data_IF_788526722407
#
_entry.id   IF_788526722407
#
_cell.length_a   1.000
_cell.length_b   1.000
_cell.length_c   1.000
_cell.angle_alpha   90.00
_cell.angle_beta   90.00
_cell.angle_gamma   90.00
#
_symmetry.space_group_name_H-M   'P 1'
#
loop_
_entity.id
_entity.type
_entity.pdbx_description
1 polymer ?
#
# COMPACT_ATOMS: atom_id res chain seq x y z
N UNK A 1 -15.80 -14.34 19.14
CA UNK A 1 -17.36 -13.96 19.16
C UNK A 1 -16.83 -12.66 17.99
N UNK A 2 -17.49 -12.65 17.02
CA UNK A 2 -17.81 -11.95 15.83
C UNK A 2 -17.62 -10.37 16.25
N UNK A 3 -16.48 -9.77 15.88
CA UNK A 3 -16.29 -8.33 16.10
C UNK A 3 -16.18 -7.48 14.83
N UNK A 4 -17.01 -6.59 14.30
CA UNK A 4 -16.41 -5.74 13.36
C UNK A 4 -15.22 -4.71 13.84
N UNK A 5 -14.69 -4.59 12.97
CA UNK A 5 -12.96 -3.69 13.04
C UNK A 5 -13.98 -2.37 12.64
N UNK A 6 -14.11 -2.57 10.54
CA UNK A 6 -14.16 -1.30 10.04
C UNK A 6 -15.62 -2.03 8.96
N UNK A 7 -16.13 -0.81 8.90
CA UNK A 7 -17.35 -0.83 7.32
C UNK A 7 -16.70 0.05 6.27
N UNK A 8 -16.63 -0.43 5.09
CA UNK A 8 -16.71 -0.05 4.16
C UNK A 8 -17.83 0.88 3.79
N UNK A 9 -17.28 2.59 3.70
CA UNK A 9 -18.01 3.29 3.02
C UNK A 9 -17.81 3.87 2.18
N UNK A 10 -18.32 3.71 0.45
CA UNK A 10 -17.94 4.25 -0.94
C UNK A 10 -18.21 5.99 -0.75
N UNK A 11 -18.67 6.84 0.17
CA UNK A 11 -18.85 7.64 0.08
C UNK A 11 -17.46 8.45 1.21
N UNK A 12 -16.50 7.71 1.92
CA UNK A 12 -15.33 8.21 2.67
C UNK A 12 -14.86 8.88 2.48
N UNK A 13 -14.45 10.09 3.37
CA UNK A 13 -13.65 11.38 2.66
C UNK A 13 -12.52 11.49 4.07
N UNK A 14 -11.09 11.65 3.66
CA UNK A 14 -10.28 12.36 4.81
C UNK A 14 -9.44 13.59 4.24
N UNK A 15 -10.12 14.12 5.14
CA UNK A 15 -9.46 15.73 5.54
C UNK A 15 -7.79 15.66 5.50
N UNK A 16 -7.00 15.87 4.61
CA UNK A 16 -5.70 15.85 4.49
C UNK A 16 -5.01 17.48 3.76
N UNK A 17 -3.86 18.07 4.39
CA UNK A 17 -3.21 18.38 3.88
C UNK A 17 -2.70 18.07 2.62
N UNK A 18 -2.39 18.74 1.52
CA UNK A 18 -2.29 18.32 0.01
C UNK A 18 -0.81 17.96 0.26
N UNK A 19 0.09 18.68 0.93
CA UNK A 19 1.45 18.58 1.13
C UNK A 19 1.82 16.90 1.71
N UNK A 20 1.18 16.31 3.15
CA UNK A 20 1.02 15.48 3.21
C UNK A 20 0.84 14.22 2.87
N UNK A 21 -0.26 14.25 1.67
CA UNK A 21 -0.35 13.45 0.05
C UNK A 21 0.92 13.05 -0.71
N UNK A 22 1.44 14.57 -1.15
CA UNK A 22 2.97 14.51 -2.00
C UNK A 22 3.47 13.91 -1.27
N UNK A 23 3.98 14.64 -0.23
CA UNK A 23 5.52 14.06 0.52
C UNK A 23 5.66 12.52 0.42
N UNK A 24 4.67 11.79 1.17
CA UNK A 24 5.18 10.51 1.29
C UNK A 24 4.89 9.27 0.10
N UNK A 25 4.46 9.69 -1.20
CA UNK A 25 4.19 9.64 -2.69
C UNK A 25 5.46 10.18 -3.15
N UNK A 26 6.18 11.15 -3.13
CA UNK A 26 7.26 11.05 -3.44
C UNK A 26 8.44 11.04 -2.70
N UNK A 27 8.54 10.35 -1.51
CA UNK A 27 9.55 9.88 -0.50
C UNK A 27 9.62 8.24 -1.32
N UNK A 28 8.39 7.85 -1.14
CA UNK A 28 8.70 6.37 -1.45
C UNK A 28 9.03 6.01 -2.98
N UNK A 29 8.68 7.03 -3.99
CA UNK A 29 9.42 7.05 -5.16
C UNK A 29 10.63 7.45 -5.44
N UNK A 30 10.90 8.44 -4.70
CA UNK A 30 12.78 8.78 -4.52
C UNK A 30 13.34 7.29 -3.99
N UNK A 31 12.43 6.55 -3.11
CA UNK A 31 13.31 5.22 -2.31
C UNK A 31 13.20 4.03 -3.82
N UNK A 32 12.42 3.91 -4.11
CA UNK A 32 12.50 3.19 -5.79
C UNK A 32 13.70 3.23 -6.63
N UNK A 33 13.54 4.80 -6.99
CA UNK A 33 14.18 5.23 -7.83
C UNK A 33 16.00 4.72 -7.30
N UNK A 34 16.52 5.33 -5.65
CA UNK A 34 17.32 4.53 -5.36
C UNK A 34 17.76 3.32 -5.77
N UNK A 35 16.78 2.34 -4.94
CA UNK A 35 17.04 0.68 -5.01
C UNK A 35 17.13 0.18 -6.72
N UNK A 36 16.74 1.09 -7.84
CA UNK A 36 17.01 0.18 -9.13
C UNK A 36 18.49 0.99 -9.32
N UNK A 37 18.69 2.14 -9.04
CA UNK A 37 20.14 2.75 -9.42
C UNK A 37 21.22 2.07 -8.76
N UNK A 38 21.12 1.67 -7.79
CA UNK A 38 21.87 0.68 -7.01
C UNK A 38 21.66 -0.44 -7.28
N UNK A 39 20.62 -1.48 -7.55
CA UNK A 39 20.91 -2.80 -7.74
C UNK A 39 20.75 -3.40 -8.92
N UNK A 40 20.54 -2.37 -9.99
CA UNK A 40 19.98 -2.81 -11.45
C UNK A 40 20.47 -1.35 -11.91
N UNK A 41 21.40 -0.94 -12.02
CA UNK A 41 22.00 0.20 -12.33
C UNK A 41 22.18 0.64 -13.97
N UNK A 42 22.49 -0.90 -14.79
CA UNK A 42 22.43 -0.87 -16.22
C UNK A 42 21.25 -1.00 -17.21
N UNK A 43 19.84 -0.87 -15.94
CA UNK A 43 18.65 -0.75 -16.99
C UNK A 43 18.00 0.60 -16.01
N UNK A 44 19.05 1.27 -15.25
CA UNK A 44 18.15 2.49 -14.94
C UNK A 44 17.95 3.68 -15.55
N UNK A 45 18.74 4.04 -16.47
CA UNK A 45 18.88 5.30 -17.62
C UNK A 45 17.39 4.77 -18.25
N UNK A 46 17.15 3.53 -19.08
CA UNK A 46 16.34 2.59 -19.90
C UNK A 46 14.41 3.17 -18.99
N UNK A 47 14.78 3.08 -17.66
CA UNK A 47 13.89 3.18 -16.56
C UNK A 47 13.29 4.57 -16.64
N UNK A 48 14.27 5.63 -16.60
CA UNK A 48 13.88 6.65 -16.48
C UNK A 48 13.71 7.18 -18.04
N UNK A 49 13.86 7.03 -19.02
CA UNK A 49 13.07 7.16 -20.08
C UNK A 49 12.15 6.86 -20.44
N UNK A 50 12.07 5.62 -20.18
CA UNK A 50 10.55 5.19 -19.67
C UNK A 50 9.62 5.95 -18.62
N UNK A 51 10.04 6.62 -17.65
CA UNK A 51 9.28 7.04 -16.67
C UNK A 51 9.03 9.01 -17.50
N UNK A 52 10.05 9.39 -18.09
CA UNK A 52 9.74 10.34 -18.74
C UNK A 52 9.22 10.43 -19.60
N UNK A 53 8.32 9.28 -20.39
CA UNK A 53 7.33 9.41 -21.52
C UNK A 53 6.52 9.22 -20.84
N UNK A 54 6.03 8.52 -19.95
CA UNK A 54 4.78 8.63 -19.36
C UNK A 54 4.27 10.09 -18.47
N UNK A 55 5.19 10.62 -18.10
CA UNK A 55 5.40 11.76 -17.27
C UNK A 55 5.06 12.82 -18.06
N UNK A 56 5.48 12.82 -19.61
CA UNK A 56 5.13 13.87 -20.61
C UNK A 56 3.85 14.16 -20.90
N UNK A 57 2.63 13.07 -20.13
CA UNK A 57 1.29 13.02 -20.86
C UNK A 57 0.20 13.46 -19.61
N UNK A 58 1.15 13.45 -18.37
CA UNK A 58 0.39 14.68 -17.21
C UNK A 58 0.34 16.23 -17.48
N UNK A 59 -1.16 16.14 -16.81
CA UNK A 59 -1.53 17.18 -16.76
C UNK A 59 -0.60 18.23 -15.97
N UNK A 60 -0.44 19.20 -16.32
CA UNK A 60 0.28 20.28 -15.37
C UNK A 60 -0.33 21.73 -14.58
N UNK A 61 0.33 21.23 -13.43
CA UNK A 61 -0.17 22.58 -12.55
C UNK A 61 0.71 23.40 -12.16
N UNK A 62 0.20 24.82 -11.80
CA UNK A 62 1.55 25.24 -11.33
C UNK A 62 1.51 25.53 -9.98
N UNK A 63 2.03 24.63 -9.82
CA UNK A 63 2.28 24.24 -8.12
C UNK A 63 3.90 23.94 -7.80
N UNK A 64 4.79 23.95 -7.00
CA UNK A 64 6.32 23.63 -6.78
C UNK A 64 6.11 22.92 -4.93
N UNK A 65 7.23 22.04 -4.78
CA UNK A 65 7.38 21.69 -3.92
C UNK A 65 8.75 21.78 -3.51
N UNK A 66 9.36 22.62 -2.66
CA UNK A 66 10.86 22.62 -1.58
C UNK A 66 11.55 21.07 -1.93
N UNK A 67 12.17 20.19 -2.12
CA UNK A 67 12.61 18.81 -1.95
C UNK A 67 14.35 18.78 -1.95
N UNK A 68 14.53 17.82 -1.16
CA UNK A 68 16.01 17.39 -1.00
C UNK A 68 16.33 16.02 -1.29
N UNK A 69 15.51 15.76 -2.69
CA UNK A 69 15.93 14.35 -2.74
C UNK A 69 16.41 14.18 -3.62
N UNK A 70 17.52 13.27 -3.77
CA UNK A 70 18.91 13.02 -4.26
C UNK A 70 18.60 12.83 -5.87
N UNK A 71 17.64 11.60 -5.92
CA UNK A 71 17.50 11.19 -7.24
C UNK A 71 16.33 11.98 -7.84
N UNK A 72 15.55 12.30 -7.62
CA UNK A 72 14.33 13.47 -8.49
C UNK A 72 14.77 14.71 -8.53
N UNK A 73 15.16 15.53 -7.96
CA UNK A 73 16.19 16.33 -8.17
C UNK A 73 17.09 16.18 -9.44
N UNK A 74 17.57 15.57 -9.87
CA UNK A 74 18.37 14.85 -11.02
C UNK A 74 17.57 15.16 -12.54
N UNK A 75 16.12 14.62 -11.72
CA UNK A 75 15.40 14.34 -13.08
C UNK A 75 14.41 15.04 -12.72
N UNK A 76 14.08 16.39 -13.33
CA UNK A 76 13.09 17.53 -12.95
C UNK A 76 11.76 17.17 -13.40
N UNK A 77 11.67 16.82 -14.75
CA UNK A 77 10.46 16.31 -15.71
C UNK A 77 9.82 14.88 -14.68
N UNK A 78 10.61 14.00 -14.22
CA UNK A 78 10.04 13.12 -13.38
C UNK A 78 9.11 13.87 -12.33
N UNK A 79 10.07 14.47 -11.55
CA UNK A 79 9.51 14.88 -9.93
C UNK A 79 8.35 15.51 -10.35
N UNK A 80 8.13 16.52 -11.46
CA UNK A 80 7.25 17.54 -11.82
C UNK A 80 5.89 16.66 -11.86
N UNK A 81 6.14 16.12 -13.14
CA UNK A 81 5.00 14.65 -13.48
C UNK A 81 4.69 13.87 -12.26
N UNK A 82 5.19 13.27 -11.21
CA UNK A 82 5.22 12.71 -10.11
C UNK A 82 4.41 14.02 -9.17
N UNK A 83 4.70 15.18 -9.05
CA UNK A 83 3.59 15.72 -8.41
C UNK A 83 2.21 16.20 -8.61
N UNK A 84 2.51 16.50 -10.19
CA UNK A 84 1.29 16.92 -10.84
C UNK A 84 0.27 15.53 -11.02
N UNK A 85 0.46 13.89 -10.92
CA UNK A 85 -0.20 13.07 -11.08
C UNK A 85 -1.02 13.01 -9.53
N UNK A 86 -0.05 13.19 -8.57
CA UNK A 86 -0.76 13.23 -7.86
C UNK A 86 -1.67 14.74 -7.02
N UNK A 87 -1.43 15.61 -7.29
CA UNK A 87 -2.57 16.82 -7.73
C UNK A 87 -3.91 16.46 -8.40
N UNK A 88 -3.69 15.63 -10.15
CA UNK A 88 -4.62 15.43 -10.80
C UNK A 88 -5.68 14.21 -9.90
N UNK A 89 -4.45 13.23 -9.71
CA UNK A 89 -5.73 12.20 -8.37
C UNK A 89 -6.61 12.65 -7.45
N UNK A 90 -5.94 13.81 -6.30
CA UNK A 90 -6.93 14.34 -5.55
C UNK A 90 -7.45 15.91 -5.80
N UNK A 91 -7.90 15.54 -7.38
CA UNK A 91 -9.00 17.10 -7.93
C UNK A 91 -8.91 18.10 -7.40
N UNK A 92 -7.31 18.59 -7.56
CA UNK A 92 -6.38 19.79 -6.88
C UNK A 92 -7.51 20.72 -7.58
N UNK A 93 -8.24 20.68 -8.98
CA UNK A 93 -8.64 21.72 -9.48
C UNK A 93 -10.09 21.95 -8.29
N UNK A 94 -10.79 21.15 -8.08
CA UNK A 94 -12.11 21.29 -7.51
C UNK A 94 -11.83 21.88 -6.76
N UNK A 95 -10.79 22.23 -5.43
CA UNK A 95 -10.81 22.91 -4.34
C UNK A 95 -9.67 23.84 -4.51
N UNK A 96 -9.29 24.40 -5.38
CA UNK A 96 -8.05 25.21 -6.07
C UNK A 96 -8.01 25.81 -4.64
N UNK A 97 -6.85 25.26 -3.94
CA UNK A 97 -6.48 25.48 -3.14
C UNK A 97 -5.30 26.88 -2.91
N UNK A 98 -5.30 28.20 -1.98
CA UNK A 98 -3.79 28.82 -2.16
C UNK A 98 -2.56 28.26 -1.64
N UNK A 99 -2.52 26.88 -1.37
CA UNK A 99 -0.87 26.37 -0.62
C UNK A 99 -1.82 24.86 -0.88
N UNK A 100 -0.57 24.24 -1.16
CA UNK A 100 -0.06 22.82 -0.52
C UNK A 100 -0.42 22.26 0.44
N UNK A 101 -0.53 23.23 1.39
CA UNK A 101 -0.18 23.65 2.82
C UNK A 101 -1.56 24.15 3.86
N UNK A 102 -2.82 23.65 2.94
CA UNK A 102 -4.13 23.89 2.89
C UNK A 102 -4.68 21.99 3.34
N UNK A 103 -5.99 22.15 3.69
CA UNK A 103 -6.37 20.79 3.96
C UNK A 103 -7.59 20.84 3.47
N UNK A 104 -7.88 19.84 2.41
CA UNK A 104 -8.83 19.61 1.70
C UNK A 104 -9.31 18.11 1.99
N UNK A 105 -10.78 18.12 1.91
CA UNK A 105 -11.78 16.99 1.63
C UNK A 105 -11.28 15.95 0.54
N UNK A 106 -10.53 14.77 0.99
CA UNK A 106 -10.56 14.16 -0.31
C UNK A 106 -10.84 12.62 -0.37
N UNK A 107 -11.35 12.18 -1.26
CA UNK A 107 -12.40 11.04 -1.13
C UNK A 107 -11.16 9.88 -1.11
N UNK A 108 -11.32 8.57 -0.03
CA UNK A 108 -10.38 7.58 0.19
C UNK A 108 -9.92 7.00 -1.12
N UNK A 109 -10.82 7.12 -1.90
CA UNK A 109 -10.57 6.33 -3.22
C UNK A 109 -9.55 7.05 -4.24
N UNK A 110 -9.96 8.19 -4.06
CA UNK A 110 -8.84 9.45 -4.86
C UNK A 110 -7.18 9.24 -4.26
N UNK A 111 -7.85 9.12 -2.40
CA UNK A 111 -6.42 9.07 -1.74
C UNK A 111 -5.74 7.66 -2.13
N UNK A 112 -6.26 6.81 -2.33
CA UNK A 112 -5.92 5.35 -1.64
C UNK A 112 -5.00 4.99 -3.96
N UNK A 113 -5.65 5.96 -4.57
CA UNK A 113 -4.99 6.04 -6.11
C UNK A 113 -3.90 6.59 -6.01
N UNK A 114 -3.38 8.03 -5.15
CA UNK A 114 -2.61 8.35 -4.76
C UNK A 114 -1.13 7.48 -4.34
N UNK A 115 -1.39 6.82 -3.54
CA UNK A 115 -0.32 5.91 -3.16
C UNK A 115 -0.23 4.52 -4.27
N UNK A 116 -0.65 3.86 -4.77
CA UNK A 116 -0.59 3.32 -5.89
C UNK A 116 -0.71 3.51 -7.21
N UNK A 117 -0.42 4.66 -7.97
CA UNK A 117 -0.19 5.04 -8.95
C UNK A 117 1.26 5.08 -9.35
N UNK A 118 2.12 5.67 -8.74
CA UNK A 118 3.40 5.88 -9.19
C UNK A 118 4.18 4.19 -8.94
N UNK A 119 3.71 3.78 -7.70
CA UNK A 119 4.10 2.36 -7.97
C UNK A 119 4.04 1.33 -9.30
N UNK A 120 2.56 1.53 -9.79
CA UNK A 120 1.93 1.00 -11.22
C UNK A 120 3.09 1.72 -12.22
N UNK A 121 3.22 2.79 -12.21
CA UNK A 121 4.26 3.75 -13.27
C UNK A 121 5.56 2.97 -13.21
N UNK A 122 5.95 2.79 -12.15
CA UNK A 122 7.68 2.25 -11.87
C UNK A 122 7.61 0.52 -12.25
N UNK A 123 6.24 0.11 -11.70
CA UNK A 123 6.48 -1.66 -12.33
C UNK A 123 6.52 -1.52 -13.76
N UNK A 124 5.58 -0.58 -14.63
CA UNK A 124 5.14 -0.89 -15.73
C UNK A 124 6.53 -0.57 -16.74
N UNK A 125 7.36 0.64 -15.85
CA UNK A 125 8.95 0.89 -16.26
C UNK A 125 9.85 -0.12 -16.48
N UNK A 126 9.72 -1.21 -15.90
CA UNK A 126 10.37 -2.29 -14.98
C UNK A 126 10.44 -3.30 -16.12
N UNK A 127 8.61 -3.69 -16.52
CA UNK A 127 8.03 -4.50 -17.66
C UNK A 127 8.55 -4.66 -18.82
N UNK A 128 9.56 -2.86 -19.20
CA UNK A 128 9.62 -2.84 -20.53
C UNK A 128 10.86 -3.21 -20.78
N UNK A 129 11.67 -3.52 -19.73
CA UNK A 129 12.86 -3.88 -19.58
C UNK A 129 14.41 -5.18 -18.80
N UNK A 130 12.84 -5.97 -18.61
CA UNK A 130 13.11 -6.88 -18.26
C UNK A 130 11.89 -7.85 -18.03
N UNK A 131 12.11 -9.45 -17.83
CA UNK A 131 10.67 -10.71 -18.07
C UNK A 131 10.30 -10.36 -16.86
N UNK A 132 8.60 -10.39 -17.03
CA UNK A 132 8.04 -10.35 -16.12
C UNK A 132 7.76 -10.54 -14.90
N UNK A 133 8.31 -12.32 -14.97
CA UNK A 133 8.75 -12.80 -13.45
C UNK A 133 9.52 -12.20 -13.08
N UNK A 134 10.59 -11.52 -13.16
CA UNK A 134 11.50 -11.16 -12.41
C UNK A 134 11.31 -9.90 -11.94
N UNK A 135 10.38 -9.18 -12.93
CA UNK A 135 9.99 -7.87 -12.56
C UNK A 135 9.47 -7.57 -11.10
N UNK A 136 8.13 -9.14 -11.07
CA UNK A 136 7.74 -9.41 -10.10
C UNK A 136 7.99 -9.44 -8.74
N UNK A 137 9.08 -10.56 -8.68
CA UNK A 137 10.29 -10.72 -7.68
C UNK A 137 10.94 -9.80 -7.60
N UNK A 138 11.28 -8.58 -8.56
CA UNK A 138 12.29 -7.45 -7.95
C UNK A 138 11.02 -6.67 -6.90
N UNK A 139 9.77 -6.56 -7.61
CA UNK A 139 9.30 -5.80 -6.45
C UNK A 139 8.53 -6.65 -5.62
N UNK A 140 8.20 -7.82 -5.11
CA UNK A 140 8.29 -8.07 -3.61
C UNK A 140 9.83 -8.02 -3.18
N UNK A 141 10.77 -8.85 -3.02
CA UNK A 141 11.53 -8.43 -2.85
C UNK A 141 11.77 -6.76 -1.96
N UNK A 142 11.14 -5.57 -2.97
CA UNK A 142 11.64 -4.68 -2.38
C UNK A 142 10.42 -4.22 -1.42
N UNK A 143 9.45 -4.68 -1.50
CA UNK A 143 7.98 -4.36 -0.71
C UNK A 143 8.36 -4.98 0.86
N UNK A 144 8.96 -6.22 0.79
CA UNK A 144 9.56 -6.50 2.43
C UNK A 144 10.86 -5.69 2.63
N UNK A 145 11.96 -5.63 1.80
CA UNK A 145 12.78 -4.67 2.57
C UNK A 145 11.97 -3.17 3.00
N UNK A 146 11.27 -2.69 2.32
CA UNK A 146 10.81 -1.34 2.86
C UNK A 146 10.01 -1.76 4.07
N UNK A 147 9.04 -3.12 4.24
CA UNK A 147 8.31 -3.26 5.34
C UNK A 147 9.32 -3.42 6.72
N UNK A 148 10.45 -3.88 5.95
CA UNK A 148 11.29 -4.37 6.97
C UNK A 148 11.98 -3.49 7.66
N UNK A 149 12.53 -2.22 7.18
CA UNK A 149 13.22 -1.09 7.18
C UNK A 149 12.41 -0.06 8.15
N UNK A 150 11.17 0.09 8.12
CA UNK A 150 9.60 0.30 9.34
C UNK A 150 9.44 -0.24 10.56
N UNK A 151 10.52 -1.19 10.91
CA UNK A 151 9.91 -2.09 12.14
C UNK A 151 10.72 -0.70 13.76
N UNK A 152 10.02 -0.83 14.11
CA UNK A 152 10.13 -0.10 15.09
C UNK A 152 9.86 -1.03 16.82
N UNK A 153 10.65 -1.29 17.11
CA UNK A 153 10.86 -2.53 18.59
C UNK A 153 10.07 -1.91 19.52
N UNK A 154 10.25 -0.19 19.53
CA UNK A 154 9.53 -0.02 20.45
C UNK A 154 7.94 0.43 20.87
N UNK A 155 7.38 0.05 19.78
CA UNK A 155 6.07 0.23 19.21
C UNK A 155 5.64 -1.65 19.39
N UNK A 156 6.17 -2.39 19.31
CA UNK A 156 5.62 -3.66 19.41
C UNK A 156 4.49 -3.85 20.56
N UNK A 157 3.31 -4.98 20.12
CA UNK A 157 2.32 -5.19 20.84
C UNK A 157 2.81 -7.17 21.56
N UNK A 158 2.37 -7.37 22.48
CA UNK A 158 2.66 -8.42 22.81
C UNK A 158 1.40 -9.25 22.62
N UNK A 159 0.11 -8.91 22.66
CA UNK A 159 -1.37 -9.77 22.03
C UNK A 159 -1.67 -9.20 21.15
N UNK A 160 -2.89 -10.50 20.52
CA UNK A 160 -3.61 -9.95 19.10
C UNK A 160 -4.90 -8.45 19.95
N UNK A 161 -5.32 -8.64 21.42
CA UNK A 161 -6.19 -7.53 21.52
C UNK A 161 -5.13 -6.10 21.43
N UNK A 162 -4.07 -6.00 22.20
CA UNK A 162 -3.38 -4.88 21.79
C UNK A 162 -2.82 -4.41 20.31
N UNK A 163 -3.02 -5.42 19.44
CA UNK A 163 -2.68 -5.61 18.46
C UNK A 163 -4.07 -4.45 18.19
N UNK A 164 -5.15 -5.02 18.47
CA UNK A 164 -6.48 -4.57 17.47
C UNK A 164 -6.96 -3.11 17.79
N UNK A 165 -6.76 -3.01 19.54
CA UNK A 165 -7.37 -1.92 20.05
C UNK A 165 -6.18 -0.50 19.64
N UNK A 166 -5.12 -1.22 19.39
CA UNK A 166 -3.63 0.13 18.39
C UNK A 166 -4.58 0.42 16.87
N UNK A 167 -4.83 -0.41 16.43
CA UNK A 167 -4.97 -0.48 14.92
C UNK A 167 -6.62 -0.03 14.34
N UNK A 168 -7.52 -0.08 15.47
CA UNK A 168 -8.93 -0.02 15.08
C UNK A 168 -8.84 1.72 14.84
N UNK A 169 -8.73 2.33 15.35
CA UNK A 169 -9.15 3.61 14.81
C UNK A 169 -8.23 4.56 13.52
N UNK A 170 -7.35 3.56 12.87
CA UNK A 170 -6.85 3.47 11.54
C UNK A 170 -8.23 2.97 10.33
N UNK A 171 -7.99 1.75 10.70
CA UNK A 171 -9.16 0.89 10.01
C UNK A 171 -10.40 1.57 10.50
N UNK A 172 -11.03 2.38 11.23
CA UNK A 172 -12.13 3.17 11.23
C UNK A 172 -12.22 4.75 10.50
N UNK A 173 -10.63 4.98 10.67
CA UNK A 173 -10.86 6.40 9.89
C UNK A 173 -10.50 6.47 8.54
N UNK A 174 -10.14 5.26 7.88
CA UNK A 174 -10.06 4.78 6.27
C UNK A 174 -11.20 4.30 6.02
N UNK A 175 -12.29 3.68 6.35
CA UNK A 175 -13.53 2.64 6.28
C UNK A 175 -13.04 2.35 4.46
N UNK A 176 -11.97 1.77 4.34
CA UNK A 176 -11.22 1.38 3.11
C UNK A 176 -12.18 -0.39 3.08
N UNK A 177 -12.09 -0.78 4.02
CA UNK A 177 -12.53 -2.47 3.85
C UNK A 177 -13.56 -2.90 4.99
N UNK A 178 -14.75 -3.60 4.44
CA UNK A 178 -15.38 -4.30 5.46
C UNK A 178 -14.79 -5.52 6.13
N UNK A 179 -13.93 -5.64 7.44
CA UNK A 179 -13.26 -6.30 8.21
C UNK A 179 -14.11 -6.36 9.37
N UNK A 180 -14.17 -7.92 9.56
CA UNK A 180 -14.64 -8.84 10.57
C UNK A 180 -13.56 -9.48 11.10
N UNK A 181 -13.17 -9.82 12.57
CA UNK A 181 -12.19 -10.71 13.32
C UNK A 181 -12.54 -11.55 14.20
N UNK A 182 -12.14 -12.61 14.56
CA UNK A 182 -12.67 -13.22 15.71
C UNK A 182 -10.85 -14.18 16.01
N UNK A 183 -10.74 -13.93 17.77
CA UNK A 183 -9.91 -14.01 18.35
C UNK A 183 -9.99 -15.78 18.92
N UNK A 184 -9.95 -16.82 17.77
CA UNK A 184 -10.34 -18.12 17.85
C UNK A 184 -9.50 -18.80 19.21
N UNK A 185 -8.57 -18.61 19.36
CA UNK A 185 -7.38 -18.95 20.57
C UNK A 185 -6.23 -17.76 20.70
N UNK A 186 -5.71 -18.16 21.60
CA UNK A 186 -4.55 -17.60 22.59
C UNK A 186 -3.39 -17.07 21.53
N UNK A 187 -3.36 -18.09 20.27
CA UNK A 187 -2.12 -18.09 19.63
C UNK A 187 -2.90 -17.64 17.94
N UNK A 188 -4.05 -17.67 17.54
CA UNK A 188 -4.39 -17.21 16.49
C UNK A 188 -5.66 -16.24 16.64
N UNK A 189 -5.63 -15.80 15.68
CA UNK A 189 -6.81 -14.36 15.19
C UNK A 189 -6.87 -14.21 13.59
N UNK A 190 -8.63 -14.09 13.74
CA UNK A 190 -9.04 -14.15 11.94
C UNK A 190 -9.48 -12.52 11.44
N UNK A 191 -9.19 -12.85 10.21
CA UNK A 191 -9.33 -11.22 9.62
C UNK A 191 -9.78 -12.34 8.53
N UNK A 192 -11.25 -11.67 8.22
CA UNK A 192 -12.26 -11.63 7.17
C UNK A 192 -12.19 -10.50 6.22
N UNK A 193 -11.98 -10.30 5.27
CA UNK A 193 -11.96 -8.98 4.80
C UNK A 193 -12.95 -9.18 3.20
N UNK A 194 -14.57 -8.99 3.07
CA UNK A 194 -15.26 -8.81 1.93
C UNK A 194 -15.10 -7.57 1.10
N UNK A 195 -14.99 -6.56 1.42
CA UNK A 195 -14.54 -5.46 0.68
C UNK A 195 -13.70 -4.48 0.86
N UNK A 196 -12.49 -4.45 -0.06
CA UNK A 196 -11.46 -3.73 0.24
C UNK A 196 -11.41 -2.74 -1.44
N UNK A 197 -11.23 -1.47 -0.63
CA UNK A 197 -10.80 -0.41 -1.54
C UNK A 197 -9.20 -0.43 -2.31
N UNK A 198 -8.40 -0.79 -1.78
CA UNK A 198 -7.35 -1.50 -2.66
C UNK A 198 -7.39 -1.90 -3.41
N UNK A 199 -8.16 -3.12 -3.73
CA UNK A 199 -8.32 -3.91 -4.51
C UNK A 199 -9.77 -3.40 -5.85
N UNK A 200 -10.57 -2.63 -5.42
CA UNK A 200 -11.42 -1.93 -6.23
C UNK A 200 -10.19 -0.61 -7.13
N UNK A 201 -9.53 -0.34 -6.94
CA UNK A 201 -8.39 1.04 -7.21
C UNK A 201 -7.55 0.07 -8.11
N UNK A 202 -7.38 -1.13 -8.11
CA UNK A 202 -6.24 -1.47 -8.53
C UNK A 202 -7.01 -2.47 -9.89
N UNK A 203 -8.20 -2.77 -9.70
CA UNK A 203 -8.59 -3.79 -10.89
C UNK A 203 -8.43 -3.34 -11.81
N UNK A 204 -8.14 -2.38 -13.03
CA UNK A 204 -7.87 -2.17 -14.29
C UNK A 204 -6.69 -2.01 -14.20
N UNK A 205 -5.76 -2.56 -13.30
CA UNK A 205 -4.33 -3.12 -13.61
C UNK A 205 -3.89 -4.52 -13.43
N UNK A 206 -2.88 -4.81 -13.58
CA UNK A 206 -2.33 -6.05 -13.82
C UNK A 206 -2.46 -6.80 -12.16
N UNK A 207 -3.15 -7.70 -12.16
CA UNK A 207 -3.68 -8.01 -10.53
C UNK A 207 -2.47 -8.73 -9.76
N UNK A 208 -1.49 -9.55 -10.59
CA UNK A 208 -0.38 -10.22 -10.21
C UNK A 208 0.30 -9.35 -9.38
N UNK A 209 0.56 -7.73 -10.13
CA UNK A 209 1.60 -7.13 -10.02
C UNK A 209 0.99 -6.16 -8.77
N UNK A 210 -0.13 -5.65 -8.59
CA UNK A 210 -0.71 -5.34 -7.76
C UNK A 210 -0.90 -6.29 -6.76
N UNK A 211 -0.95 -7.26 -6.59
CA UNK A 211 -0.39 -8.50 -5.79
C UNK A 211 0.68 -8.50 -5.19
N UNK A 212 1.86 -7.97 -5.72
CA UNK A 212 3.33 -8.13 -5.55
C UNK A 212 3.17 -6.98 -4.50
N UNK A 213 3.14 -5.90 -5.04
CA UNK A 213 3.38 -4.42 -4.29
C UNK A 213 2.48 -4.43 -3.06
N UNK A 214 0.81 -4.51 -2.88
CA UNK A 214 -0.31 -4.25 -1.91
C UNK A 214 -0.50 -5.41 -0.85
N UNK A 215 -0.37 -6.80 -1.63
CA UNK A 215 -1.03 -7.32 -0.74
C UNK A 215 0.33 -8.86 -0.39
N UNK A 216 1.55 -8.39 -1.05
CA UNK A 216 2.76 -9.88 -0.63
C UNK A 216 3.44 -8.90 0.79
N UNK A 217 3.24 -7.97 0.84
CA UNK A 217 4.34 -6.90 1.58
C UNK A 217 3.17 -7.10 3.20
N UNK A 218 2.31 -7.69 3.28
CA UNK A 218 1.73 -8.09 4.68
C UNK A 218 1.95 -9.13 5.67
N UNK A 219 2.56 -9.89 4.49
CA UNK A 219 3.42 -11.26 5.46
C UNK A 219 4.60 -10.53 5.89
N UNK A 220 5.35 -9.88 5.99
CA UNK A 220 6.58 -9.09 6.33
C UNK A 220 6.08 -8.12 7.32
N UNK A 221 5.15 -6.99 6.81
CA UNK A 221 4.53 -5.88 7.61
C UNK A 221 3.77 -6.51 8.85
N UNK A 222 3.18 -7.68 9.21
CA UNK A 222 2.59 -8.02 10.15
C UNK A 222 3.79 -8.32 11.40
N UNK A 223 5.21 -8.53 11.01
CA UNK A 223 6.60 -8.58 11.99
C UNK A 223 6.73 -7.51 12.43
N UNK A 224 6.12 -6.51 11.69
CA UNK A 224 6.49 -5.06 12.44
C UNK A 224 5.54 -4.73 13.59
N UNK A 225 4.66 -5.40 13.72
CA UNK A 225 4.04 -5.36 14.93
C UNK A 225 4.10 -5.88 15.82
N UNK A 226 4.65 -7.17 15.96
CA UNK A 226 5.41 -8.71 16.53
C UNK A 226 6.32 -9.29 15.60
N UNK A 227 7.92 -9.28 16.07
CA UNK A 227 8.36 -10.31 15.46
C UNK A 227 7.94 -11.66 15.57
N UNK A 228 7.39 -12.35 16.36
CA UNK A 228 6.58 -13.64 16.57
C UNK A 228 5.27 -13.33 15.85
N UNK A 229 4.95 -12.65 15.42
CA UNK A 229 3.16 -12.63 14.52
C UNK A 229 3.62 -12.89 13.31
N UNK A 230 2.53 -13.77 12.55
CA UNK A 230 2.98 -13.78 11.37
C UNK A 230 1.26 -14.66 10.80
N UNK A 231 2.15 -14.18 9.66
CA UNK A 231 0.27 -14.48 8.53
C UNK A 231 0.26 -15.73 7.99
N UNK A 232 -0.75 -16.51 7.84
CA UNK A 232 -1.12 -17.37 6.71
C UNK A 232 -2.36 -16.41 5.74
N UNK A 233 -2.52 -17.01 4.44
CA UNK A 233 -3.83 -16.43 3.66
C UNK A 233 -3.59 -17.08 2.42
N UNK A 234 -4.98 -17.97 2.03
CA UNK A 234 -4.96 -18.83 1.16
C UNK A 234 -5.69 -17.90 -0.44
N UNK A 235 -7.01 -16.70 0.20
CA UNK A 235 -7.26 -15.76 -0.78
C UNK A 235 -7.20 -14.18 -0.42
N UNK A 236 -7.48 -14.15 -1.86
CA UNK A 236 -7.53 -12.36 -1.96
C UNK A 236 -8.42 -11.94 -2.80
N UNK A 237 -9.04 -10.88 -2.29
CA UNK A 237 -10.18 -10.35 -3.32
C UNK A 237 -9.18 -9.83 -4.35
N UNK A 238 -8.15 -9.23 -4.76
CA UNK A 238 -7.31 -9.08 -5.48
C UNK A 238 -7.04 -9.46 -6.68
N UNK A 239 -7.07 -10.86 -6.36
CA UNK A 239 -6.85 -12.18 -6.95
C UNK A 239 -8.17 -13.01 -7.60
N UNK A 240 -9.02 -11.99 -6.99
CA UNK A 240 -10.59 -12.52 -7.50
C UNK A 240 -11.44 -13.23 -6.99
N UNK A 241 -10.98 -13.43 -5.66
CA UNK A 241 -12.04 -14.65 -4.69
C UNK A 241 -12.66 -12.90 -3.83
N UNK A 242 -13.90 -14.11 -3.25
CA UNK A 242 -14.93 -13.62 -2.58
C UNK A 242 -14.42 -13.11 -1.54
N UNK A 243 -13.01 -12.89 -0.61
CA UNK A 243 -12.77 -12.46 0.41
C UNK A 243 -11.04 -12.24 0.24
N UNK A 244 -10.80 -11.64 1.45
CA UNK A 244 -9.14 -12.09 2.20
C UNK A 244 -9.58 -12.63 3.03
N UNK A 245 -8.65 -13.72 3.66
CA UNK A 245 -8.67 -15.27 4.35
C UNK A 245 -7.22 -14.84 5.18
N UNK A 246 -7.63 -13.58 6.43
CA UNK A 246 -5.95 -13.61 6.54
C UNK A 246 -6.17 -14.58 8.11
N UNK A 247 -5.13 -15.31 8.63
CA UNK A 247 -4.86 -16.07 9.74
C UNK A 247 -3.77 -14.95 10.15
N UNK A 248 -3.62 -14.44 10.97
CA UNK A 248 -2.52 -13.91 12.35
C UNK A 248 -2.22 -15.40 13.02
N UNK A 249 -0.85 -15.97 13.23
CA UNK A 249 -0.36 -16.39 14.30
C UNK A 249 0.42 -15.76 15.43
N UNK A 250 0.60 -16.42 16.51
CA UNK A 250 1.50 -16.24 17.15
C UNK A 250 2.64 -17.25 17.42
N UNK A 251 3.44 -17.35 16.48
CA UNK A 251 4.31 -18.13 16.69
C UNK A 251 4.82 -18.93 17.90
N UNK A 252 4.85 -18.08 18.87
CA UNK A 252 5.07 -18.72 20.53
C UNK A 252 4.40 -19.72 21.05
N UNK A 253 3.15 -19.42 20.22
CA UNK A 253 2.12 -20.27 21.00
C UNK A 253 1.82 -21.48 20.23
N UNK A 254 1.21 -21.09 18.38
CA UNK A 254 1.04 -21.42 17.19
C UNK A 254 2.26 -21.76 15.95
N UNK A 255 2.61 -22.67 16.44
CA UNK A 255 3.92 -23.18 15.88
C UNK A 255 3.56 -24.14 14.53
N UNK A 256 2.74 -24.59 14.75
CA UNK A 256 1.85 -25.34 13.28
C UNK A 256 2.22 -24.50 11.60
N UNK A 257 1.67 -23.48 12.29
CA UNK A 257 0.83 -21.84 11.22
C UNK A 257 -0.24 -22.71 10.31
N UNK A 258 -0.77 -23.71 11.23
CA UNK A 258 -1.90 -24.31 9.85
C UNK A 258 -3.12 -23.41 9.93
N UNK A 259 -3.45 -22.76 8.17
CA UNK A 259 -4.25 -22.14 8.05
C UNK A 259 -5.68 -22.99 8.53
N UNK A 260 -6.79 -21.88 8.62
CA UNK A 260 -7.72 -22.50 9.38
C UNK A 260 -8.74 -23.00 7.92
N UNK A 261 -9.38 -23.88 8.02
CA UNK A 261 -10.54 -24.41 7.00
C UNK A 261 -11.48 -22.95 6.71
N UNK A 262 -11.92 -23.27 5.16
CA UNK A 262 -12.67 -22.43 4.78
C UNK A 262 -14.29 -22.50 6.06
N UNK A 263 -14.59 -23.02 6.03
CA UNK A 263 -15.63 -23.42 7.46
C UNK A 263 -15.60 -22.25 8.85
N UNK A 264 -14.56 -22.20 9.30
CA UNK A 264 -14.10 -21.21 9.94
C UNK A 264 -13.94 -19.62 9.35
N UNK A 265 -13.81 -19.74 8.36
CA UNK A 265 -14.06 -18.25 7.84
C UNK A 265 -15.91 -18.01 7.45
N UNK A 266 -15.99 -19.00 6.66
CA UNK A 266 -17.94 -18.81 7.36
C UNK A 266 -18.42 -18.69 8.43
N UNK A 267 -17.80 -19.21 9.72
CA UNK A 267 -18.60 -19.23 10.68
C UNK A 267 -18.14 -18.02 11.31
N UNK A 268 -16.88 -17.48 10.64
CA UNK A 268 -16.74 -15.64 11.25
C UNK A 268 -17.74 -14.53 10.47
N UNK A 269 -18.71 -15.08 9.35
CA UNK A 269 -19.32 -14.85 8.62
C UNK A 269 -19.34 -13.82 7.28
#
# INVERSE_FOLDING_TARGET
MKKTISTYDEKARLRYKIRNVITPCLNGFETFLKDVKNKIPDLFPKIIDNLNTIYEKIEKYNVSIESDYEILNQYPKILDGSLNQVLSLVNYNKYSPDSIDEEIDIEAFDLICTFTHFEYFFMSSLLKVMPREEAIEYVKNMADKIAQSRREPDRYVNSFEELIERDKPNFERWQSQDLVYDIIDDGKMLYKVTKCRWGEVMKEFDLEFCYALNCYSDFETTKNQNPNFVITRTKTILMGDEYCDFCYHDSRKDKDLIHPSEKDFQELG
#
